data_IF_219189578785
#
_entry.id   IF_219189578785
#
_cell.length_a   1.000
_cell.length_b   1.000
_cell.length_c   1.000
_cell.angle_alpha   90.00
_cell.angle_beta   90.00
_cell.angle_gamma   90.00
#
_symmetry.space_group_name_H-M   'P 1'
#
loop_
_entity.id
_entity.type
_entity.pdbx_description
1 polymer ?
#
# COMPACT_ATOMS: atom_id res chain seq x y z
N UNK A 1 -19.25 7.01 -33.80
CA UNK A 1 -19.87 6.94 -32.64
C UNK A 1 -19.51 7.44 -31.42
N UNK A 2 -20.47 8.89 -31.24
CA UNK A 2 -19.88 10.24 -30.40
C UNK A 2 -21.02 10.65 -29.75
N UNK A 3 -21.68 10.05 -29.25
CA UNK A 3 -23.01 10.13 -28.46
C UNK A 3 -22.75 10.35 -26.98
N UNK A 4 -21.61 9.93 -26.50
CA UNK A 4 -21.50 10.21 -24.82
C UNK A 4 -21.65 9.04 -24.03
N UNK A 5 -22.46 8.61 -24.34
CA UNK A 5 -22.93 7.15 -23.58
C UNK A 5 -22.25 6.64 -23.17
N UNK A 6 -21.88 6.63 -21.63
CA UNK A 6 -21.08 6.09 -21.03
C UNK A 6 -22.07 4.32 -20.59
N UNK A 7 -21.31 3.04 -21.14
CA UNK A 7 -22.12 1.84 -21.11
C UNK A 7 -21.07 1.20 -19.93
N UNK A 8 -21.84 0.85 -18.99
CA UNK A 8 -21.15 0.38 -17.71
C UNK A 8 -20.82 -1.69 -17.62
N UNK A 9 -19.74 -1.89 -18.37
CA UNK A 9 -19.63 -3.50 -18.00
C UNK A 9 -19.52 -3.43 -17.04
N UNK A 10 -20.29 -4.65 -16.60
CA UNK A 10 -19.92 -5.36 -15.12
C UNK A 10 -18.57 -6.02 -15.03
N UNK A 11 -17.55 -5.63 -14.11
CA UNK A 11 -16.61 -6.31 -13.42
C UNK A 11 -16.61 -8.03 -13.80
N UNK A 12 -17.93 -8.96 -13.20
CA UNK A 12 -17.45 -10.06 -13.65
C UNK A 12 -17.37 -11.33 -14.55
N UNK A 13 -17.98 -10.10 -15.70
CA UNK A 13 -17.91 -10.08 -17.17
C UNK A 13 -16.28 -9.97 -17.57
N UNK A 14 -15.88 -8.70 -17.37
CA UNK A 14 -14.52 -8.54 -17.47
C UNK A 14 -13.24 -9.76 -16.95
N UNK A 15 -13.77 -10.25 -16.08
CA UNK A 15 -13.09 -10.91 -15.26
C UNK A 15 -12.81 -12.41 -15.63
N UNK A 16 -13.33 -12.82 -16.64
CA UNK A 16 -13.47 -14.30 -17.55
C UNK A 16 -12.39 -13.95 -18.53
N UNK A 17 -11.87 -15.60 -18.46
CA UNK A 17 -10.55 -15.26 -20.11
C UNK A 17 -11.43 -14.73 -21.31
N UNK A 18 -9.99 -13.80 -22.06
CA UNK A 18 -10.50 -13.08 -23.06
C UNK A 18 -10.98 -13.43 -24.08
N UNK A 19 -10.83 -15.06 -24.41
CA UNK A 19 -11.45 -15.69 -25.17
C UNK A 19 -12.52 -15.96 -25.62
N UNK A 20 -13.18 -16.10 -23.96
CA UNK A 20 -14.77 -16.75 -23.92
C UNK A 20 -15.42 -15.20 -23.45
N UNK A 21 -14.89 -14.28 -22.97
CA UNK A 21 -15.45 -12.49 -23.35
C UNK A 21 -15.77 -12.43 -25.12
N UNK A 22 -14.34 -12.67 -26.47
CA UNK A 22 -14.74 -12.94 -27.18
C UNK A 22 -16.17 -13.86 -27.88
N UNK A 23 -16.03 -14.57 -27.65
CA UNK A 23 -16.89 -15.62 -28.00
C UNK A 23 -18.49 -15.08 -27.71
N UNK A 24 -18.82 -14.44 -25.88
CA UNK A 24 -19.74 -14.25 -25.63
C UNK A 24 -20.53 -13.00 -26.52
N UNK A 25 -19.40 -12.26 -26.52
CA UNK A 25 -19.57 -11.07 -27.70
C UNK A 25 -20.13 -10.98 -28.99
N UNK A 26 -19.37 -11.93 -29.77
CA UNK A 26 -20.09 -12.46 -31.11
C UNK A 26 -21.27 -13.47 -30.92
N UNK A 27 -21.24 -14.01 -30.27
CA UNK A 27 -22.59 -15.09 -29.78
C UNK A 27 -23.83 -13.63 -29.50
N UNK A 28 -23.85 -13.05 -28.59
CA UNK A 28 -25.23 -12.24 -28.48
C UNK A 28 -25.31 -10.58 -29.61
N UNK A 29 -23.54 -10.50 -30.53
CA UNK A 29 -24.24 -9.66 -31.55
C UNK A 29 -24.89 -10.74 -32.84
N UNK A 30 -24.55 -11.87 -32.56
CA UNK A 30 -25.47 -12.66 -33.95
C UNK A 30 -27.12 -12.62 -33.08
N UNK A 31 -27.26 -12.82 -32.06
CA UNK A 31 -28.41 -13.79 -31.22
C UNK A 31 -29.12 -11.80 -31.41
N UNK A 32 -28.78 -10.67 -30.95
CA UNK A 32 -29.46 -9.73 -31.01
C UNK A 32 -29.03 -8.70 -32.15
N UNK A 33 -28.29 -8.69 -33.05
CA UNK A 33 -28.33 -7.44 -34.09
C UNK A 33 -28.02 -8.56 -35.17
N UNK A 34 -29.02 -9.37 -35.60
CA UNK A 34 -28.59 -9.81 -36.86
C UNK A 34 -28.36 -9.17 -38.09
N UNK A 35 -27.64 -9.03 -38.71
CA UNK A 35 -27.60 -8.12 -39.97
C UNK A 35 -27.60 -6.83 -40.05
N UNK A 36 -27.45 -6.11 -39.02
CA UNK A 36 -27.72 -5.05 -38.53
C UNK A 36 -26.07 -4.74 -37.99
N UNK A 37 -25.40 -5.21 -37.35
CA UNK A 37 -23.52 -5.05 -36.99
C UNK A 37 -23.26 -6.31 -36.99
N UNK A 38 -21.77 -5.56 -37.85
CA UNK A 38 -20.66 -6.48 -37.90
C UNK A 38 -19.51 -6.16 -36.18
N UNK A 39 -19.88 -7.33 -35.55
CA UNK A 39 -18.29 -7.10 -34.76
C UNK A 39 -17.15 -6.98 -35.09
N UNK A 40 -16.36 -6.67 -34.23
CA UNK A 40 -15.01 -6.41 -34.81
C UNK A 40 -14.35 -7.88 -34.75
N UNK A 41 -13.28 -8.24 -34.83
CA UNK A 41 -12.46 -9.48 -35.44
C UNK A 41 -12.11 -10.04 -34.14
N UNK A 42 -11.77 -11.41 -33.76
CA UNK A 42 -11.21 -11.97 -32.65
C UNK A 42 -10.06 -11.12 -32.05
N UNK A 43 -9.06 -10.37 -33.18
CA UNK A 43 -7.64 -9.85 -33.13
C UNK A 43 -7.80 -8.43 -32.01
N UNK A 44 -8.81 -7.69 -32.80
CA UNK A 44 -9.00 -6.23 -32.40
C UNK A 44 -9.77 -6.45 -30.89
N UNK A 45 -10.54 -7.67 -30.58
CA UNK A 45 -10.82 -7.77 -29.61
C UNK A 45 -9.90 -7.77 -28.64
N UNK A 46 -9.32 -8.94 -28.98
CA UNK A 46 -8.21 -9.72 -27.71
C UNK A 46 -6.95 -7.56 -27.76
N UNK A 47 -6.93 -7.38 -28.64
CA UNK A 47 -6.28 -6.03 -28.38
C UNK A 47 -6.86 -5.23 -27.74
N UNK A 48 -7.94 -4.89 -27.57
CA UNK A 48 -9.15 -3.90 -26.64
C UNK A 48 -8.84 -4.60 -25.02
N UNK A 49 -9.09 -5.66 -25.14
CA UNK A 49 -9.07 -6.74 -23.58
C UNK A 49 -8.01 -6.17 -23.06
N UNK A 50 -6.62 -6.59 -23.95
CA UNK A 50 -5.16 -6.04 -23.17
C UNK A 50 -5.00 -4.77 -22.98
N UNK A 51 -5.70 -3.74 -23.96
CA UNK A 51 -5.32 -2.65 -23.26
C UNK A 51 -6.66 -2.16 -22.37
N UNK A 52 -7.20 -2.79 -21.68
CA UNK A 52 -8.68 -2.65 -21.29
C UNK A 52 -8.33 -3.80 -19.95
N UNK A 53 -7.29 -4.24 -19.47
CA UNK A 53 -7.26 -5.45 -18.63
C UNK A 53 -8.29 -5.14 -17.10
N UNK A 54 -8.96 -6.02 -17.27
CA UNK A 54 -10.11 -6.26 -16.06
C UNK A 54 -9.28 -6.09 -14.78
N UNK A 55 -9.67 -5.16 -13.63
CA UNK A 55 -9.04 -5.88 -12.10
C UNK A 55 -9.18 -7.09 -11.32
N UNK A 56 -8.36 -8.10 -11.98
CA UNK A 56 -8.65 -9.52 -11.29
C UNK A 56 -8.91 -9.01 -9.72
N UNK A 57 -9.93 -9.40 -9.36
CA UNK A 57 -9.89 -9.74 -7.71
C UNK A 57 -9.13 -10.62 -7.32
N UNK A 58 -7.73 -10.96 -7.78
CA UNK A 58 -7.14 -12.20 -6.99
C UNK A 58 -6.91 -11.52 -5.52
N UNK A 59 -6.89 -12.07 -4.83
CA UNK A 59 -6.79 -11.84 -3.13
C UNK A 59 -5.52 -11.55 -3.17
N UNK A 60 -4.71 -10.98 -3.34
CA UNK A 60 -3.08 -10.79 -3.14
C UNK A 60 -3.38 -10.17 -2.10
N UNK A 61 -3.04 -11.36 -0.84
CA UNK A 61 -2.79 -10.79 0.86
C UNK A 61 -1.76 -9.96 0.97
N UNK A 62 -1.51 -8.77 1.30
CA UNK A 62 -1.21 -8.46 2.14
C UNK A 62 0.91 -7.72 1.28
N UNK A 63 0.33 -7.85 -0.06
CA UNK A 63 1.59 -7.48 -0.76
C UNK A 63 1.64 -6.25 -1.65
N UNK A 64 2.72 -5.38 -0.95
CA UNK A 64 3.22 -3.99 -2.01
C UNK A 64 2.50 -3.97 -3.25
N UNK A 65 1.59 -3.69 -3.56
CA UNK A 65 1.12 -3.69 -5.10
C UNK A 65 2.11 -2.97 -5.98
N UNK A 66 2.17 -1.76 -5.76
CA UNK A 66 3.60 -1.00 -6.62
C UNK A 66 5.06 -1.42 -6.75
N UNK A 67 5.52 -1.68 -5.70
CA UNK A 67 6.20 -2.60 -6.13
C UNK A 67 6.18 -3.74 -7.17
N UNK A 68 5.12 -4.58 -7.04
CA UNK A 68 5.07 -5.52 -7.51
C UNK A 68 4.59 -5.06 -9.42
N UNK A 69 3.96 -4.04 -8.93
CA UNK A 69 2.99 -3.68 -10.74
C UNK A 69 4.52 -2.98 -11.27
N UNK A 70 5.33 -2.05 -10.58
CA UNK A 70 6.53 -1.27 -10.72
C UNK A 70 7.71 -2.09 -11.16
N UNK A 71 7.83 -3.25 -10.52
CA UNK A 71 8.45 -4.27 -11.09
C UNK A 71 7.91 -5.28 -12.44
N UNK A 72 6.77 -5.47 -12.48
CA UNK A 72 6.24 -6.24 -13.85
C UNK A 72 6.46 -5.53 -14.96
N UNK A 73 6.25 -3.45 -14.34
CA UNK A 73 6.41 -3.21 -15.66
C UNK A 73 7.95 -2.94 -16.17
N UNK A 74 8.83 -2.80 -15.59
CA UNK A 74 10.23 -2.95 -15.86
C UNK A 74 9.86 -4.39 -16.96
N UNK A 75 9.55 -5.55 -16.18
CA UNK A 75 9.31 -6.85 -17.39
C UNK A 75 8.92 -6.62 -18.59
N UNK A 76 7.41 -5.64 -18.77
CA UNK A 76 6.97 -5.50 -20.14
C UNK A 76 7.93 -4.11 -20.86
N UNK A 77 8.57 -3.41 -20.51
CA UNK A 77 9.33 -2.80 -21.11
C UNK A 77 10.51 -3.42 -21.69
N UNK A 78 11.39 -4.49 -20.60
CA UNK A 78 12.23 -5.38 -21.06
C UNK A 78 11.76 -5.71 -22.65
N UNK A 79 10.44 -6.62 -22.34
CA UNK A 79 10.14 -7.08 -23.68
C UNK A 79 9.56 -6.53 -24.65
N UNK A 80 9.35 -5.03 -24.52
CA UNK A 80 8.74 -4.29 -25.39
C UNK A 80 10.45 -3.81 -26.28
N UNK A 81 11.05 -3.75 -25.78
CA UNK A 81 12.61 -3.40 -25.85
C UNK A 81 13.27 -4.55 -26.92
N UNK A 82 12.77 -6.05 -26.56
CA UNK A 82 13.02 -7.22 -27.55
C UNK A 82 12.03 -7.02 -28.53
N UNK A 83 10.88 -6.49 -28.69
CA UNK A 83 9.90 -6.39 -30.13
C UNK A 83 10.57 -4.92 -31.18
N UNK A 84 11.81 -4.22 -30.20
CA UNK A 84 12.41 -3.64 -31.55
C UNK A 84 13.13 -4.61 -32.04
N UNK A 85 14.13 -5.49 -31.77
CA UNK A 85 14.61 -6.02 -32.74
C UNK A 85 14.05 -6.13 -34.34
N UNK A 86 12.75 -6.70 -33.85
CA UNK A 86 11.73 -6.96 -35.19
C UNK A 86 11.33 -5.63 -35.90
N UNK A 87 11.61 -4.52 -35.42
CA UNK A 87 11.09 -3.00 -36.04
C UNK A 87 12.71 -2.90 -36.70
N UNK A 88 14.00 -3.24 -36.78
CA UNK A 88 14.98 -3.13 -37.34
C UNK A 88 15.76 -2.15 -36.34
N UNK A 89 15.82 -2.00 -35.12
CA UNK A 89 16.76 -1.98 -34.14
C UNK A 89 18.07 -2.65 -34.01
N UNK A 90 19.39 -2.01 -33.90
CA UNK A 90 20.44 -2.82 -33.77
C UNK A 90 20.40 -3.63 -32.22
N UNK A 91 20.96 -4.79 -32.61
CA UNK A 91 20.99 -5.92 -31.46
C UNK A 91 21.91 -5.12 -30.05
N UNK A 92 22.76 -4.66 -30.63
CA UNK A 92 23.79 -3.79 -29.34
C UNK A 92 23.34 -2.66 -28.70
N UNK A 93 22.36 -1.52 -29.51
CA UNK A 93 21.66 -0.55 -28.62
C UNK A 93 20.09 -1.59 -27.71
N UNK A 94 19.44 -2.20 -28.35
CA UNK A 94 18.62 -3.04 -27.33
C UNK A 94 19.18 -3.69 -26.33
N UNK A 95 20.25 -4.17 -26.23
CA UNK A 95 21.03 -5.15 -25.15
C UNK A 95 21.12 -4.12 -24.00
N UNK A 96 22.35 -2.91 -24.87
CA UNK A 96 22.62 -1.54 -23.69
C UNK A 96 21.37 -1.56 -22.81
N UNK A 97 20.05 -1.02 -23.87
CA UNK A 97 18.92 -0.62 -22.94
C UNK A 97 18.39 -1.26 -22.23
N UNK A 98 18.56 -2.92 -22.21
CA UNK A 98 17.67 -4.11 -21.20
C UNK A 98 18.70 -4.05 -20.27
N UNK A 99 19.45 -3.80 -20.32
CA UNK A 99 20.97 -3.91 -19.45
C UNK A 99 20.18 -2.48 -18.54
N UNK A 100 20.69 -1.18 -18.90
CA UNK A 100 20.11 -0.08 -18.18
C UNK A 100 18.99 -0.40 -17.19
N UNK A 101 17.87 -0.92 -17.89
CA UNK A 101 16.21 -0.84 -17.34
C UNK A 101 16.49 -2.16 -16.22
N UNK A 102 17.55 -3.08 -16.38
CA UNK A 102 17.85 -3.79 -14.94
C UNK A 102 18.60 -3.30 -13.93
N UNK A 103 19.62 -2.43 -14.35
CA UNK A 103 20.23 -1.74 -13.55
C UNK A 103 19.28 -0.48 -12.55
N UNK A 104 18.25 -0.24 -13.40
CA UNK A 104 17.80 1.15 -12.91
C UNK A 104 16.16 0.60 -11.74
N UNK A 105 15.91 -1.00 -12.04
CA UNK A 105 14.86 -1.72 -11.44
C UNK A 105 15.88 -1.82 -10.18
N UNK A 106 16.56 -2.52 -10.31
CA UNK A 106 17.66 -2.91 -9.10
C UNK A 106 17.85 -1.26 -8.14
N UNK A 107 17.88 -0.08 -8.62
CA UNK A 107 18.29 0.90 -7.68
C UNK A 107 17.04 1.05 -7.57
N UNK A 108 15.47 1.25 -7.89
CA UNK A 108 14.69 1.38 -7.31
C UNK A 108 14.09 0.98 -6.09
N UNK A 109 14.75 -0.85 -6.66
CA UNK A 109 14.49 -1.64 -5.60
C UNK A 109 15.20 -1.75 -4.10
N UNK A 110 16.79 -1.20 -4.21
CA UNK A 110 17.39 -1.44 -3.29
C UNK A 110 18.04 0.03 -2.64
N UNK A 111 18.16 0.83 -3.62
CA UNK A 111 19.55 2.11 -3.17
C UNK A 111 18.75 3.14 -3.00
N UNK A 112 17.13 3.49 -3.66
CA UNK A 112 16.59 4.41 -3.95
C UNK A 112 16.45 4.82 -2.49
N UNK A 113 15.73 4.21 -2.05
CA UNK A 113 15.33 4.32 -0.08
C UNK A 113 16.22 5.29 0.47
N UNK A 114 17.52 4.52 0.44
CA UNK A 114 19.06 4.66 1.21
C UNK A 114 19.39 6.26 0.88
N UNK A 115 18.51 6.80 -0.41
CA UNK A 115 18.99 8.30 -0.79
C UNK A 115 18.21 9.65 -0.51
N UNK A 116 17.37 9.29 -0.01
CA UNK A 116 16.27 10.23 0.15
C UNK A 116 16.57 10.69 1.82
N UNK A 117 16.40 11.79 1.78
CA UNK A 117 16.67 12.75 2.79
C UNK A 117 16.35 13.88 2.77
N UNK A 118 15.64 14.65 3.67
CA UNK A 118 15.34 16.51 3.52
C UNK A 118 16.63 16.75 3.26
N UNK A 119 17.60 17.03 3.30
CA UNK A 119 18.70 17.90 2.99
C UNK A 119 19.78 17.34 1.78
N UNK A 120 19.32 16.72 0.64
CA UNK A 120 19.64 16.11 -0.68
C UNK A 120 19.55 17.32 -1.23
N UNK A 121 20.82 17.40 -2.10
CA UNK A 121 21.08 18.70 -3.21
C UNK A 121 20.54 18.05 -4.74
N UNK A 122 19.67 16.67 -4.72
CA UNK A 122 19.22 16.15 -5.54
C UNK A 122 17.71 16.08 -5.31
N UNK A 123 17.15 16.92 -6.49
CA UNK A 123 15.44 16.90 -6.34
C UNK A 123 14.51 15.81 -5.97
N UNK A 124 14.83 14.66 -6.34
CA UNK A 124 14.41 12.93 -6.55
C UNK A 124 14.54 12.38 -4.86
N UNK A 125 15.82 12.85 -4.34
CA UNK A 125 16.63 12.32 -3.29
C UNK A 125 15.85 12.92 -2.05
N UNK A 126 15.50 14.50 -2.39
CA UNK A 126 15.14 15.88 -1.28
C UNK A 126 13.72 15.29 -1.15
N UNK A 127 13.57 14.69 0.23
CA UNK A 127 12.16 14.39 1.02
C UNK A 127 10.76 15.61 0.75
N UNK A 128 11.80 16.76 1.33
CA UNK A 128 11.10 17.87 1.70
C UNK A 128 10.91 18.58 0.14
N UNK A 129 11.46 18.57 -1.03
CA UNK A 129 11.41 18.78 -2.09
C UNK A 129 9.97 18.55 -2.73
N UNK A 130 10.72 17.04 -3.04
CA UNK A 130 9.60 16.21 -3.88
C UNK A 130 8.50 15.83 -3.55
N UNK A 131 8.21 15.98 -2.03
CA UNK A 131 6.96 16.18 -1.64
C UNK A 131 6.03 17.38 -1.32
N UNK A 132 7.05 18.19 -1.62
CA UNK A 132 6.28 19.64 -1.70
C UNK A 132 5.35 19.76 -3.08
N UNK A 133 4.49 20.27 -2.70
CA UNK A 133 3.13 21.11 -3.86
C UNK A 133 3.66 22.29 -4.61
N UNK A 134 4.03 22.02 -6.11
CA UNK A 134 4.02 22.75 -6.54
C UNK A 134 3.26 24.36 -7.06
N UNK A 135 2.08 24.04 -6.11
CA UNK A 135 0.77 24.89 -6.52
C UNK A 135 0.52 25.30 -5.52
N UNK A 136 0.18 24.91 -4.56
CA UNK A 136 -0.73 25.41 -3.32
C UNK A 136 0.47 25.52 -1.90
N UNK A 137 0.35 27.01 -2.19
CA UNK A 137 1.64 27.46 -1.17
C UNK A 137 1.43 26.55 0.38
N UNK A 138 -0.31 26.55 0.88
CA UNK A 138 -0.27 25.82 1.91
C UNK A 138 0.53 24.53 2.38
N UNK A 139 0.42 23.66 1.30
CA UNK A 139 1.17 22.41 1.53
C UNK A 139 2.77 22.26 0.51
N UNK A 140 3.30 23.38 0.50
CA UNK A 140 4.87 24.05 -0.17
C UNK A 140 5.69 23.56 1.39
N UNK A 141 7.12 22.69 1.19
CA UNK A 141 7.93 22.56 2.00
C UNK A 141 8.87 23.08 1.12
N UNK A 142 9.30 24.52 2.43
CA UNK A 142 10.49 25.22 1.68
C UNK A 142 11.81 24.13 1.97
N UNK A 143 13.18 24.69 1.41
CA UNK A 143 14.46 23.79 1.60
C UNK A 143 15.51 24.78 1.65
N UNK A 144 16.45 25.38 2.83
CA UNK A 144 17.33 25.67 2.74
C UNK A 144 18.94 25.69 1.82
N UNK A 145 18.79 25.03 0.68
CA UNK A 145 19.91 24.19 0.24
C UNK A 145 19.24 24.43 -0.72
N UNK A 146 20.05 24.25 -2.44
CA UNK A 146 19.84 24.54 -3.90
C UNK A 146 19.76 23.04 -4.30
N UNK A 147 19.16 22.67 -5.19
CA UNK A 147 18.44 21.07 -6.07
C UNK A 147 19.72 20.81 -7.17
N UNK A 148 20.57 21.52 -7.33
CA UNK A 148 21.19 21.39 -8.52
C UNK A 148 22.37 20.28 -8.61
N UNK A 149 22.40 18.87 -8.18
CA UNK A 149 23.29 17.69 -8.65
C UNK A 149 21.82 16.81 -8.95
N UNK A 150 22.91 15.99 -10.19
CA UNK A 150 22.21 15.03 -10.56
C UNK A 150 22.51 13.61 -9.68
N UNK A 151 21.87 12.39 -10.06
CA UNK A 151 21.89 10.71 -9.46
C UNK A 151 22.04 10.33 -10.92
N UNK A 152 23.17 9.77 -10.77
CA UNK A 152 23.89 9.12 -11.88
C UNK A 152 22.46 7.87 -12.29
N UNK A 153 22.05 7.49 -11.39
CA UNK A 153 21.19 6.28 -11.63
C UNK A 153 19.35 6.89 -11.69
N UNK A 154 18.94 7.88 -11.24
CA UNK A 154 17.73 8.40 -11.47
C UNK A 154 17.76 9.69 -13.28
N UNK A 155 18.96 9.75 -13.63
CA UNK A 155 19.26 10.20 -15.00
C UNK A 155 19.39 9.01 -15.67
N UNK A 156 19.79 7.85 -15.33
CA UNK A 156 19.70 6.26 -16.51
C UNK A 156 18.44 5.88 -16.09
N UNK A 157 17.60 6.03 -15.43
CA UNK A 157 16.16 5.66 -15.36
C UNK A 157 15.56 6.75 -16.33
N UNK A 158 15.37 7.96 -16.33
CA UNK A 158 15.32 8.52 -17.49
C UNK A 158 15.00 9.00 -19.02
N UNK A 159 16.62 8.23 -18.93
CA UNK A 159 17.64 8.41 -19.90
C UNK A 159 16.81 6.87 -21.36
N UNK A 160 16.69 5.69 -20.14
CA UNK A 160 16.40 4.93 -20.62
C UNK A 160 14.72 4.93 -21.17
N UNK A 161 13.96 5.73 -20.35
CA UNK A 161 12.61 5.62 -20.75
C UNK A 161 12.47 6.78 -22.15
N UNK A 162 13.15 7.58 -22.42
CA UNK A 162 13.36 8.58 -23.40
C UNK A 162 13.60 7.68 -24.13
N UNK A 163 14.74 7.44 -24.46
CA UNK A 163 15.42 6.64 -24.95
C UNK A 163 14.36 5.23 -26.12
N UNK A 164 14.00 4.28 -25.40
CA UNK A 164 12.84 3.21 -25.44
C UNK A 164 11.60 3.98 -26.31
N UNK A 165 11.00 5.28 -26.12
CA UNK A 165 10.36 6.30 -26.29
C UNK A 165 10.64 7.02 -28.19
N UNK A 166 11.79 6.95 -27.64
CA UNK A 166 12.29 7.85 -29.02
C UNK A 166 12.60 6.61 -30.58
N UNK A 167 13.17 5.41 -29.94
CA UNK A 167 13.36 4.00 -30.90
C UNK A 167 12.08 3.75 -31.27
N UNK A 168 10.98 3.09 -30.60
CA UNK A 168 9.47 3.21 -31.10
C UNK A 168 9.14 4.23 -32.27
N UNK A 169 9.55 6.07 -31.70
CA UNK A 169 8.95 6.78 -32.64
C UNK A 169 9.84 6.80 -33.99
N UNK A 170 11.23 6.85 -34.29
CA UNK A 170 11.75 6.92 -35.35
C UNK A 170 11.76 5.83 -36.04
N UNK A 171 11.03 4.83 -35.67
CA UNK A 171 11.16 3.59 -36.08
C UNK A 171 10.97 3.33 -37.65
N UNK A 172 11.45 3.13 -38.98
CA UNK A 172 11.01 3.61 -40.28
C UNK A 172 10.17 2.43 -40.79
N UNK A 173 10.66 1.00 -40.64
CA UNK A 173 10.46 0.31 -41.19
C UNK A 173 10.32 -0.90 -40.25
N UNK A 174 9.37 -1.51 -40.77
CA UNK A 174 8.03 -2.85 -40.20
C UNK A 174 7.09 -2.45 -39.13
N UNK A 175 7.20 -1.19 -39.04
CA UNK A 175 5.97 -0.78 -38.02
C UNK A 175 4.97 0.16 -38.68
N UNK A 176 3.52 -0.53 -38.46
CA UNK A 176 2.50 0.43 -38.84
C UNK A 176 2.26 1.54 -37.75
N UNK A 177 1.83 2.33 -38.03
CA UNK A 177 1.25 3.91 -36.97
C UNK A 177 0.58 3.13 -36.26
N UNK A 178 0.03 2.06 -36.17
CA UNK A 178 -1.24 1.98 -35.14
C UNK A 178 -0.59 1.03 -34.27
N UNK A 179 0.67 0.05 -34.88
CA UNK A 179 1.43 -0.66 -33.82
C UNK A 179 2.11 0.64 -32.72
N UNK A 180 2.81 1.42 -33.29
CA UNK A 180 3.96 2.09 -32.75
C UNK A 180 3.06 3.10 -31.72
N UNK A 181 1.68 3.45 -32.20
CA UNK A 181 0.89 4.14 -31.28
C UNK A 181 0.37 3.22 -29.87
N UNK A 182 0.29 2.18 -30.22
CA UNK A 182 0.16 0.81 -29.07
C UNK A 182 1.44 0.49 -28.25
N UNK A 183 2.47 0.89 -29.13
CA UNK A 183 3.73 0.61 -27.90
C UNK A 183 4.00 1.68 -27.23
N UNK A 184 3.76 2.94 -27.86
CA UNK A 184 4.13 3.85 -27.18
C UNK A 184 2.99 4.11 -26.15
N UNK A 185 1.78 3.91 -25.87
CA UNK A 185 0.92 3.81 -24.90
C UNK A 185 1.25 2.55 -23.49
N UNK A 186 1.75 1.26 -24.47
CA UNK A 186 2.26 0.45 -23.69
C UNK A 186 3.65 1.03 -22.46
N UNK A 187 4.31 1.68 -22.95
CA UNK A 187 5.62 2.56 -22.69
C UNK A 187 5.25 3.46 -21.77
N UNK A 188 4.11 4.38 -21.89
CA UNK A 188 4.08 5.60 -21.20
C UNK A 188 3.49 4.88 -19.86
N UNK A 189 2.05 3.65 -20.20
CA UNK A 189 1.92 3.35 -18.68
C UNK A 189 2.69 2.40 -17.79
N UNK A 190 3.54 1.72 -18.54
CA UNK A 190 4.95 0.91 -17.96
C UNK A 190 5.63 2.29 -17.11
N UNK A 191 5.38 3.00 -17.32
CA UNK A 191 6.16 4.55 -17.06
C UNK A 191 6.01 4.99 -16.06
N UNK A 192 4.29 5.14 -15.80
CA UNK A 192 3.79 5.63 -14.92
C UNK A 192 3.51 4.94 -13.35
N UNK A 193 3.41 3.39 -14.07
CA UNK A 193 3.52 2.43 -12.86
C UNK A 193 5.00 2.78 -12.27
N UNK A 194 6.34 2.64 -12.36
CA UNK A 194 7.48 3.06 -12.03
C UNK A 194 7.48 4.27 -11.15
N UNK A 195 7.01 5.08 -11.61
CA UNK A 195 7.12 6.29 -11.17
C UNK A 195 6.20 6.77 -10.20
N UNK A 196 5.20 5.96 -9.76
CA UNK A 196 4.38 5.46 -8.98
C UNK A 196 4.95 4.86 -7.65
N UNK A 197 5.68 3.52 -7.94
CA UNK A 197 6.44 3.05 -7.21
C UNK A 197 7.78 3.88 -6.80
N UNK A 198 8.62 4.81 -7.57
CA UNK A 198 9.43 5.48 -7.18
C UNK A 198 8.88 6.43 -5.94
N UNK A 199 7.65 6.88 -6.32
CA UNK A 199 6.74 8.34 -5.33
C UNK A 199 6.57 7.45 -3.70
N UNK A 200 5.82 5.72 -3.63
CA UNK A 200 5.57 5.13 -3.06
C UNK A 200 6.69 5.24 -2.08
N UNK A 201 7.97 4.65 -2.50
CA UNK A 201 8.81 4.55 -1.89
C UNK A 201 9.37 5.57 -1.10
N UNK A 202 9.59 7.32 -1.64
CA UNK A 202 10.03 8.04 -1.28
C UNK A 202 8.75 8.87 -0.03
N UNK A 203 7.33 8.44 -0.32
CA UNK A 203 6.33 8.74 0.66
C UNK A 203 6.42 7.90 2.06
N UNK A 204 7.28 6.14 2.03
CA UNK A 204 7.51 5.29 2.88
C UNK A 204 8.47 6.22 3.69
N UNK A 205 9.44 6.35 3.30
CA UNK A 205 10.94 7.26 3.74
C UNK A 205 10.36 8.36 4.72
N UNK A 206 9.39 9.05 4.11
CA UNK A 206 9.33 10.17 5.17
C UNK A 206 8.29 9.79 6.27
N UNK A 207 7.47 9.34 6.12
CA UNK A 207 6.20 8.51 6.89
C UNK A 207 7.40 7.88 8.28
N UNK A 208 8.49 7.03 7.93
CA UNK A 208 9.00 6.18 8.58
C UNK A 208 10.38 7.33 9.51
N UNK A 209 10.71 8.06 8.88
CA UNK A 209 11.35 9.64 9.10
C UNK A 209 10.21 9.97 10.71
N UNK A 210 8.95 10.23 10.35
CA UNK A 210 7.74 10.93 10.65
C UNK A 210 7.79 10.38 12.57
N UNK A 211 8.02 8.50 12.26
CA UNK A 211 7.72 7.35 13.01
C UNK A 211 9.28 7.43 14.19
N UNK A 212 10.38 8.07 13.82
CA UNK A 212 11.89 7.66 14.07
C UNK A 212 11.87 8.96 14.86
N UNK A 213 11.19 10.00 14.71
CA UNK A 213 11.39 11.37 15.10
C UNK A 213 10.56 11.47 16.36
N UNK A 214 9.35 10.72 16.69
CA UNK A 214 8.14 10.65 18.09
C UNK A 214 9.02 9.77 18.58
N UNK A 215 9.66 8.44 18.17
CA UNK A 215 10.75 7.94 18.96
C UNK A 215 11.86 8.14 19.87
N UNK A 216 12.54 8.87 19.24
CA UNK A 216 13.26 10.14 19.49
C UNK A 216 13.45 10.78 20.50
N UNK A 217 11.81 11.85 20.45
CA UNK A 217 11.82 12.81 21.16
C UNK A 217 10.74 12.09 22.33
N UNK A 218 10.91 10.86 22.47
CA UNK A 218 9.29 10.41 23.79
C UNK A 218 10.05 10.57 24.88
N UNK A 219 9.22 11.06 25.79
CA UNK A 219 9.67 11.17 27.09
C UNK A 219 8.75 10.32 27.98
N UNK A 220 9.01 10.73 29.33
CA UNK A 220 8.47 9.97 30.39
C UNK A 220 6.71 10.20 30.60
N UNK A 221 6.35 11.43 30.24
CA UNK A 221 5.15 11.92 29.75
C UNK A 221 4.48 11.78 28.98
N UNK A 222 4.84 10.76 27.53
CA UNK A 222 4.60 10.51 26.40
C UNK A 222 4.12 9.11 26.22
N UNK A 223 3.39 8.57 24.71
CA UNK A 223 2.93 7.35 24.41
C UNK A 223 3.00 7.30 22.86
N UNK A 224 3.76 6.52 22.54
CA UNK A 224 3.35 6.35 20.89
C UNK A 224 2.63 4.90 21.13
N UNK A 225 1.63 5.53 20.17
CA UNK A 225 0.43 3.79 19.70
C UNK A 225 0.16 4.07 18.45
N UNK A 226 0.89 2.45 18.00
CA UNK A 226 0.00 2.38 16.62
C UNK A 226 -1.02 1.19 17.00
N UNK A 227 -1.84 1.70 15.88
CA UNK A 227 -3.26 1.62 15.63
C UNK A 227 -3.59 0.66 14.23
N UNK A 228 -4.40 -0.21 14.54
CA UNK A 228 -4.70 -1.39 13.37
C UNK A 228 -5.98 -2.32 13.43
N UNK A 229 -6.58 -2.46 12.58
CA UNK A 229 -7.96 -3.05 12.36
C UNK A 229 -7.04 -4.46 11.62
N UNK A 230 -6.79 -5.86 12.39
CA UNK A 230 -6.70 -7.07 11.79
C UNK A 230 -7.48 -7.46 11.05
N UNK A 231 -7.18 -8.11 9.84
CA UNK A 231 -8.05 -8.99 8.91
C UNK A 231 -8.81 -10.06 9.76
N UNK A 232 -10.11 -9.89 9.64
CA UNK A 232 -11.47 -10.36 10.82
C UNK A 232 -10.69 -12.03 10.78
N UNK A 233 -10.99 -12.41 11.99
CA UNK A 233 -10.64 -13.29 12.61
C UNK A 233 -12.14 -14.74 12.15
N UNK A 234 -11.96 -15.43 10.93
CA UNK A 234 -13.18 -16.60 10.84
C UNK A 234 -13.21 -17.41 12.16
N UNK A 235 -14.30 -17.45 12.46
CA UNK A 235 -14.57 -18.57 13.44
C UNK A 235 -14.64 -19.70 13.22
N UNK A 236 -13.50 -20.57 14.19
CA UNK A 236 -13.13 -21.84 14.15
C UNK A 236 -13.35 -22.91 14.77
N UNK A 237 -13.59 -24.22 14.92
CA UNK A 237 -14.03 -25.35 15.50
C UNK A 237 -12.70 -25.99 15.88
N UNK A 238 -12.41 -27.13 16.71
CA UNK A 238 -11.45 -27.95 16.35
C UNK A 238 -12.32 -28.94 15.87
N UNK A 239 -13.80 -29.00 15.48
CA UNK A 239 -14.04 -30.22 14.11
C UNK A 239 -15.15 -29.66 13.50
N UNK A 240 -14.60 -29.02 12.11
CA UNK A 240 -15.95 -28.76 11.59
C UNK A 240 -16.07 -29.97 10.46
N UNK A 241 -17.36 -29.21 9.96
CA UNK A 241 -18.09 -29.95 9.02
C UNK A 241 -17.54 -29.05 7.84
N UNK A 242 -17.60 -30.30 6.56
CA UNK A 242 -17.43 -28.98 5.22
C UNK A 242 -18.52 -28.00 4.90
N UNK A 243 -19.97 -28.30 5.57
CA UNK A 243 -21.14 -27.48 5.57
C UNK A 243 -21.13 -26.36 6.06
N UNK A 244 -20.65 -26.49 7.51
CA UNK A 244 -19.97 -25.26 8.45
C UNK A 244 -19.05 -24.19 8.04
N UNK A 245 -18.28 -24.63 7.27
CA UNK A 245 -16.80 -23.64 6.61
C UNK A 245 -17.22 -22.77 6.07
N UNK A 246 -18.89 -23.03 4.99
CA UNK A 246 -19.09 -22.09 3.98
C UNK A 246 -19.88 -20.79 4.82
N UNK A 247 -19.42 -19.39 4.20
CA UNK A 247 -19.56 -17.94 4.44
C UNK A 247 -19.78 -18.09 6.15
N UNK A 248 -18.78 -18.21 6.20
CA UNK A 248 -18.99 -17.53 8.15
C UNK A 248 -18.52 -16.25 7.70
N UNK A 249 -18.77 -15.67 8.83
CA UNK A 249 -18.66 -14.03 9.25
C UNK A 249 -17.56 -14.47 9.88
N UNK A 250 -16.72 -13.20 9.89
CA UNK A 250 -15.43 -13.55 10.17
C UNK A 250 -15.82 -12.16 11.65
N UNK A 251 -15.14 -12.48 13.19
CA UNK A 251 -14.71 -11.29 14.05
C UNK A 251 -13.75 -10.46 14.21
N UNK A 252 -14.41 -9.16 14.45
CA UNK A 252 -13.65 -7.68 14.24
C UNK A 252 -12.70 -7.51 15.17
N UNK A 253 -11.40 -6.96 15.02
CA UNK A 253 -10.47 -7.11 15.68
C UNK A 253 -9.94 -6.03 15.69
N UNK A 254 -8.90 -5.16 16.71
CA UNK A 254 -8.61 -4.19 16.60
C UNK A 254 -7.45 -4.36 17.43
N UNK A 255 -5.99 -3.69 16.92
CA UNK A 255 -4.55 -4.16 17.90
C UNK A 255 -4.33 -2.21 17.68
N UNK A 256 -3.78 -2.35 19.43
CA UNK A 256 -3.70 -0.92 19.47
C UNK A 256 -2.16 -1.36 20.33
N UNK A 257 -0.86 -1.13 19.99
CA UNK A 257 0.51 -1.62 20.15
C UNK A 257 0.94 -0.22 20.62
N UNK A 258 1.24 0.23 22.33
CA UNK A 258 1.82 1.36 22.75
C UNK A 258 3.40 1.47 23.42
N UNK A 259 4.14 2.07 22.84
CA UNK A 259 5.90 2.24 23.26
C UNK A 259 5.46 3.84 24.33
N UNK A 260 6.32 3.14 25.62
CA UNK A 260 6.45 4.51 25.93
C UNK A 260 8.07 4.04 26.50
N UNK A 261 8.83 5.58 27.37
CA UNK A 261 9.97 5.18 27.75
C UNK A 261 10.15 4.38 29.12
N UNK A 262 10.83 3.69 29.11
CA UNK A 262 10.85 2.76 29.99
C UNK A 262 11.53 3.33 31.60
N UNK A 263 10.94 3.39 32.71
CA UNK A 263 10.69 4.27 34.13
C UNK A 263 12.08 3.94 34.49
N UNK A 264 12.93 3.36 33.91
CA UNK A 264 14.59 2.77 35.40
C UNK A 264 15.46 2.85 34.07
N UNK A 265 15.29 3.81 32.65
CA UNK A 265 15.65 4.46 31.86
C UNK A 265 16.19 6.14 32.71
N UNK A 266 16.90 6.22 33.86
CA UNK A 266 17.52 7.03 33.99
C UNK A 266 19.49 7.08 33.69
N UNK A 267 18.98 8.01 32.53
CA UNK A 267 20.40 8.31 31.85
C UNK A 267 21.38 7.25 31.93
N UNK A 268 21.83 6.44 31.81
CA UNK A 268 23.18 5.16 31.87
C UNK A 268 24.06 5.79 31.14
N UNK A 269 25.30 6.52 31.83
CA UNK A 269 26.24 7.51 31.61
C UNK A 269 27.10 6.85 30.36
N UNK A 270 26.84 5.31 30.34
CA UNK A 270 27.95 4.02 29.67
C UNK A 270 26.98 4.03 27.87
N UNK A 271 25.91 3.89 28.21
CA UNK A 271 24.98 3.87 26.90
C UNK A 271 23.96 4.96 26.74
N UNK A 272 24.04 6.17 25.65
CA UNK A 272 22.94 6.79 25.02
C UNK A 272 21.47 6.16 24.53
N UNK A 273 21.29 5.21 25.06
CA UNK A 273 20.11 4.09 24.90
C UNK A 273 19.13 4.37 24.86
N UNK A 274 17.57 4.92 24.22
CA UNK A 274 16.56 4.83 25.22
C UNK A 274 16.16 3.36 24.91
N UNK A 275 15.79 2.87 26.06
CA UNK A 275 14.68 1.80 26.53
C UNK A 275 13.44 2.06 26.50
N UNK A 276 12.75 1.38 26.01
CA UNK A 276 11.06 1.50 25.77
C UNK A 276 10.62 -0.02 25.84
N UNK A 277 9.36 0.29 26.81
CA UNK A 277 8.41 -0.24 27.05
C UNK A 277 7.45 -0.58 26.11
N UNK A 278 6.84 -1.63 25.74
CA UNK A 278 5.78 -1.85 24.82
C UNK A 278 4.42 -2.40 25.63
N UNK A 279 3.24 -2.21 25.81
CA UNK A 279 1.93 -2.76 25.43
C UNK A 279 0.88 -3.04 24.46
N UNK A 280 0.62 -4.09 24.49
CA UNK A 280 -0.43 -4.73 23.46
C UNK A 280 -2.04 -4.27 24.25
N UNK A 281 -2.85 -3.80 23.56
CA UNK A 281 -4.05 -4.14 23.71
C UNK A 281 -5.00 -4.48 22.47
N UNK A 282 -5.68 -5.68 22.45
CA UNK A 282 -6.37 -5.96 21.74
C UNK A 282 -7.88 -6.01 21.96
N UNK A 283 -9.08 -5.54 20.99
CA UNK A 283 -10.09 -5.28 21.36
C UNK A 283 -10.63 -6.34 19.98
N UNK A 284 -11.37 -7.29 20.37
CA UNK A 284 -12.44 -8.33 20.01
C UNK A 284 -13.75 -8.23 20.16
N UNK A 285 -14.51 -7.98 19.28
CA UNK A 285 -16.24 -7.82 18.76
C UNK A 285 -17.21 -9.20 17.84
N UNK A 286 -18.14 -9.71 18.72
CA UNK A 286 -19.10 -9.98 18.17
C UNK A 286 -19.70 -9.69 16.46
N UNK A 287 -19.76 -8.41 17.14
CA UNK A 287 -20.48 -7.49 15.94
C UNK A 287 -20.24 -6.03 16.49
N UNK A 288 -19.27 -5.43 15.18
CA UNK A 288 -18.50 -4.36 15.23
C UNK A 288 -19.03 -3.54 13.65
N UNK A 289 -18.92 -2.10 13.33
CA UNK A 289 -18.88 -1.56 12.44
C UNK A 289 -17.04 -0.58 12.24
N UNK A 290 -17.03 -0.90 11.80
CA UNK A 290 -15.15 -0.28 12.07
C UNK A 290 -15.53 1.38 11.39
N UNK A 291 -16.05 2.30 11.96
CA UNK A 291 -16.10 3.80 11.67
C UNK A 291 -15.53 4.03 12.89
N UNK A 292 -15.65 5.07 12.69
CA UNK A 292 -14.94 6.46 13.53
C UNK A 292 -15.28 6.23 14.84
N UNK A 293 -16.68 6.43 15.25
CA UNK A 293 -17.10 5.95 16.94
C UNK A 293 -16.52 4.85 17.71
N UNK A 294 -16.38 4.21 16.80
CA UNK A 294 -15.60 2.21 17.19
C UNK A 294 -14.13 2.78 17.65
N UNK A 295 -13.07 3.40 16.53
CA UNK A 295 -12.20 3.87 17.06
C UNK A 295 -11.93 5.01 18.26
N UNK A 296 -13.07 5.76 18.35
CA UNK A 296 -12.61 6.75 19.43
C UNK A 296 -13.32 6.04 20.63
N UNK A 297 -14.03 5.01 20.86
CA UNK A 297 -14.39 4.15 21.72
C UNK A 297 -13.17 3.18 22.13
N UNK A 298 -12.64 2.75 21.26
CA UNK A 298 -11.38 1.77 21.46
C UNK A 298 -9.94 2.93 22.23
N UNK A 299 -9.42 3.97 21.47
CA UNK A 299 -8.85 4.88 21.93
C UNK A 299 -9.31 5.65 23.61
N UNK A 300 -10.65 5.48 23.50
CA UNK A 300 -11.07 5.49 24.95
C UNK A 300 -10.49 4.95 26.24
N UNK A 301 -11.02 3.74 25.52
CA UNK A 301 -10.20 2.36 26.51
C UNK A 301 -9.01 1.71 27.29
N UNK A 302 -8.32 2.30 25.64
CA UNK A 302 -6.58 2.17 25.59
C UNK A 302 -6.36 3.39 26.75
N UNK A 303 -6.65 4.59 26.29
CA UNK A 303 -6.44 6.12 27.39
C UNK A 303 -6.79 5.91 28.59
N UNK A 304 -8.27 4.89 29.24
CA UNK A 304 -8.09 4.82 30.44
C UNK A 304 -6.85 3.65 31.09
N UNK A 305 -7.05 3.14 30.49
CA UNK A 305 -6.17 1.67 30.78
C UNK A 305 -4.76 2.20 31.07
N UNK A 306 -3.90 2.67 30.25
CA UNK A 306 -2.66 3.82 30.27
C UNK A 306 -2.56 4.06 31.61
N UNK A 307 -3.91 5.22 31.72
CA UNK A 307 -3.88 6.56 32.93
C UNK A 307 -3.76 5.51 34.39
N UNK A 308 -4.09 4.59 33.94
CA UNK A 308 -4.35 3.78 35.14
C UNK A 308 -2.86 2.95 35.84
N UNK A 309 -2.48 2.76 34.70
CA UNK A 309 -1.00 2.22 35.16
C UNK A 309 0.29 2.81 35.48
N UNK A 310 -0.01 4.12 34.36
CA UNK A 310 1.05 5.33 33.95
C UNK A 310 0.14 6.32 34.61
N UNK A 311 0.06 7.10 35.53
CA UNK A 311 -0.48 7.97 35.55
C UNK A 311 -0.54 9.49 35.39
N UNK A 312 1.42 9.49 35.15
CA UNK A 312 2.31 10.33 34.23
C UNK A 312 2.05 11.07 33.36
N UNK A 313 1.54 9.69 32.18
CA UNK A 313 1.18 10.13 30.62
C UNK A 313 0.42 10.99 30.60
N UNK A 314 0.30 12.17 29.88
CA UNK A 314 -0.40 13.59 29.18
C UNK A 314 -0.63 13.33 27.74
N UNK A 315 0.32 12.96 26.98
CA UNK A 315 0.45 12.97 25.90
C UNK A 315 0.46 11.72 24.94
N UNK A 316 -0.30 11.42 23.35
CA UNK A 316 -0.13 10.83 22.89
C UNK A 316 0.07 10.98 21.29
N UNK A 317 0.95 10.44 21.17
CA UNK A 317 1.11 10.49 19.39
C UNK A 317 0.50 9.17 18.79
N UNK A 318 -0.27 8.92 17.98
CA UNK A 318 -1.08 7.87 16.93
C UNK A 318 -0.64 7.63 15.90
N UNK A 319 -0.21 6.60 15.20
CA UNK A 319 -0.13 6.33 14.04
C UNK A 319 -1.17 4.98 13.39
N UNK A 320 -1.84 5.13 12.10
CA UNK A 320 -2.74 4.41 11.87
C UNK A 320 -2.44 3.88 10.58
N UNK A 321 -3.14 3.14 9.94
CA UNK A 321 -3.12 3.04 8.27
C UNK A 321 -4.09 4.38 7.55
N UNK A 322 -4.17 4.42 6.57
CA UNK A 322 -5.03 5.66 5.61
C UNK A 322 -6.39 5.09 5.48
N UNK A 323 -7.20 4.75 6.64
CA UNK A 323 -8.76 4.24 6.24
C UNK A 323 -9.32 4.65 7.16
N UNK A 324 -10.30 5.44 6.57
CA UNK A 324 -11.42 6.17 6.52
C UNK A 324 -12.16 6.65 7.86
N UNK A 325 -11.84 5.02 9.01
CA UNK A 325 -12.38 4.96 10.28
C UNK A 325 -11.09 6.00 10.96
N UNK A 326 -9.84 6.25 10.84
CA UNK A 326 -9.10 6.72 11.10
C UNK A 326 -8.71 8.01 10.67
N UNK A 327 -8.86 8.61 9.72
CA UNK A 327 -8.65 10.34 9.24
C UNK A 327 -9.99 10.84 9.02
N UNK A 328 -11.57 10.42 9.35
CA UNK A 328 -12.53 10.67 9.69
C UNK A 328 -13.03 11.76 10.13
N UNK A 329 -14.16 12.52 9.91
CA UNK A 329 -14.13 13.77 10.73
C UNK A 329 -14.54 12.92 12.25
N UNK A 330 -15.54 11.82 12.23
CA UNK A 330 -16.16 11.34 13.08
C UNK A 330 -15.29 11.43 14.31
N UNK A 331 -14.02 10.43 14.02
CA UNK A 331 -12.60 10.47 14.94
C UNK A 331 -11.73 11.75 15.27
N UNK A 332 -11.50 12.74 14.58
CA UNK A 332 -10.65 14.06 14.60
C UNK A 332 -11.33 14.55 15.66
N UNK A 333 -12.59 14.97 15.37
CA UNK A 333 -14.02 15.55 16.56
C UNK A 333 -13.56 14.94 17.68
N UNK A 334 -13.59 13.87 18.21
CA UNK A 334 -13.57 13.33 19.10
C UNK A 334 -12.09 13.23 19.82
N UNK A 335 -11.61 13.93 19.53
CA UNK A 335 -9.64 14.19 20.25
C UNK A 335 -10.34 15.34 21.55
N UNK A 336 -10.77 15.98 21.09
CA UNK A 336 -10.86 17.39 22.71
C UNK A 336 -11.92 16.56 23.82
N UNK A 337 -12.43 15.78 23.31
CA UNK A 337 -13.70 14.54 23.91
C UNK A 337 -12.61 13.86 25.06
N UNK A 338 -12.19 13.18 24.34
CA UNK A 338 -10.70 12.17 24.78
C UNK A 338 -9.94 12.64 25.55
N UNK A 339 -9.70 13.53 25.32
CA UNK A 339 -8.40 14.43 26.34
C UNK A 339 -9.67 15.10 27.50
N UNK A 340 -10.75 15.51 27.71
CA UNK A 340 -11.34 16.14 28.38
C UNK A 340 -11.73 14.90 29.68
N UNK A 341 -11.91 13.74 29.22
CA UNK A 341 -12.40 12.58 29.45
C UNK A 341 -11.28 11.67 30.43
N UNK A 342 -10.03 12.02 29.69
CA UNK A 342 -9.34 10.84 29.87
C UNK A 342 -7.58 11.54 30.56
N UNK A 343 -7.60 13.03 29.89
CA UNK A 343 -6.43 13.63 30.37
C UNK A 343 -4.92 13.31 29.37
N UNK A 344 -5.23 12.62 28.39
CA UNK A 344 -4.42 12.30 27.29
C UNK A 344 -4.64 13.01 26.44
N UNK A 345 -4.05 13.91 25.71
CA UNK A 345 -3.71 14.98 24.91
C UNK A 345 -3.13 13.99 23.31
N UNK A 346 -3.90 13.98 22.29
CA UNK A 346 -3.26 13.60 21.02
C UNK A 346 -2.65 14.46 20.61
N UNK A 347 -0.78 14.53 20.27
CA UNK A 347 -0.48 15.73 19.82
C UNK A 347 -0.36 15.80 18.53
N UNK A 348 -0.59 14.32 17.85
CA UNK A 348 0.05 14.26 16.21
C UNK A 348 -0.60 12.82 15.75
N UNK A 349 -1.21 12.69 14.74
CA UNK A 349 -1.78 11.55 13.87
C UNK A 349 -1.16 11.52 12.85
N UNK A 350 -0.68 10.27 12.76
CA UNK A 350 0.04 10.12 11.08
C UNK A 350 -0.48 9.20 10.77
N UNK A 351 -0.60 8.52 9.39
CA UNK A 351 -0.73 7.93 8.62
C UNK A 351 0.06 7.20 8.00
N UNK A 352 0.14 5.70 7.58
CA UNK A 352 1.11 5.21 6.92
C UNK A 352 0.42 5.24 5.60
N UNK A 353 1.69 4.99 4.43
CA UNK A 353 1.00 4.79 3.12
C UNK A 353 0.46 3.67 2.91
N UNK A 354 -0.50 3.57 2.17
CA UNK A 354 -0.99 2.15 1.78
C UNK A 354 0.04 1.32 1.50
N UNK A 355 -0.25 0.19 1.95
CA UNK A 355 1.22 -0.77 1.33
C UNK A 355 2.49 -0.84 1.80
N UNK A 356 2.64 0.13 2.20
CA UNK A 356 4.08 0.37 2.64
C UNK A 356 4.29 -0.36 4.39
N UNK A 357 4.76 -1.88 3.83
CA UNK A 357 5.30 -2.67 5.29
C UNK A 357 4.20 -3.26 6.49
N UNK A 358 4.83 -4.28 7.25
CA UNK A 358 3.91 -4.98 7.83
C UNK A 358 3.98 -3.73 9.24
N UNK A 359 3.51 -3.87 9.86
CA UNK A 359 3.46 -2.73 11.22
C UNK A 359 3.56 -3.84 12.32
N UNK A 360 3.84 -3.09 13.50
CA UNK A 360 4.38 -4.02 14.74
C UNK A 360 2.52 -4.72 15.40
N UNK A 361 1.53 -3.82 14.86
CA UNK A 361 0.51 -4.72 14.89
C UNK A 361 -0.31 -5.80 14.07
N UNK A 362 0.81 -5.95 12.90
CA UNK A 362 0.80 -6.98 12.49
C UNK A 362 1.30 -8.07 13.05
N UNK A 363 2.49 -8.23 13.27
CA UNK A 363 3.47 -8.70 14.50
C UNK A 363 2.86 -9.35 15.37
N UNK A 364 1.94 -8.43 16.20
CA UNK A 364 1.14 -8.85 17.23
C UNK A 364 0.24 -9.75 16.88
N UNK A 365 -0.65 -9.45 16.01
CA UNK A 365 -1.77 -10.02 15.48
C UNK A 365 -1.45 -11.18 15.08
N UNK A 366 0.05 -11.66 14.36
CA UNK A 366 0.35 -13.31 14.05
C UNK A 366 0.52 -13.92 15.39
N UNK A 367 1.35 -13.33 16.58
CA UNK A 367 1.08 -14.03 17.98
C UNK A 367 -0.05 -14.73 18.18
N UNK A 368 -0.84 -13.51 18.53
CA UNK A 368 -2.26 -13.67 18.62
C UNK A 368 -2.91 -15.01 17.77
N UNK A 369 -2.49 -14.90 16.62
CA UNK A 369 -3.39 -16.32 15.66
C UNK A 369 -2.93 -17.39 16.01
N UNK A 370 -1.51 -17.27 16.36
CA UNK A 370 -0.61 -18.06 17.05
C UNK A 370 -1.12 -19.17 17.88
N UNK A 371 -1.27 -18.20 18.83
CA UNK A 371 -2.03 -18.96 19.70
C UNK A 371 -3.07 -19.45 20.37
N UNK A 372 -3.97 -19.17 19.65
CA UNK A 372 -5.64 -18.86 18.93
C UNK A 372 -5.56 -20.63 18.21
N UNK A 373 -4.36 -20.86 17.59
CA UNK A 373 -4.32 -21.91 16.90
C UNK A 373 -3.75 -23.00 17.60
N UNK A 374 -2.85 -22.82 18.29
CA UNK A 374 -2.45 -23.92 19.66
C UNK A 374 -4.15 -24.29 20.18
N UNK A 375 -4.87 -23.27 21.09
CA UNK A 375 -6.30 -23.69 21.13
C UNK A 375 -6.90 -24.00 20.82
N UNK A 376 -6.90 -23.93 20.04
CA UNK A 376 -7.46 -24.97 18.66
C UNK A 376 -7.32 -26.43 19.09
N UNK A 377 -6.12 -26.68 18.08
CA UNK A 377 -5.49 -27.82 18.70
C UNK A 377 -5.52 -28.56 19.92
N UNK A 378 -5.80 -28.16 21.15
CA UNK A 378 -6.15 -28.64 21.87
C UNK A 378 -7.48 -29.02 22.42
N UNK A 379 -8.29 -28.91 21.20
CA UNK A 379 -9.44 -29.83 21.21
C UNK A 379 -11.00 -28.48 21.23
N UNK A 380 -10.33 -27.27 21.68
CA UNK A 380 -11.02 -26.02 22.03
C UNK A 380 -11.77 -25.68 21.08
N UNK A 381 -12.97 -24.36 20.73
CA UNK A 381 -13.20 -23.64 19.87
C UNK A 381 -12.98 -22.55 20.34
N UNK A 382 -13.56 -21.50 19.23
CA UNK A 382 -13.47 -20.07 18.94
C UNK A 382 -13.91 -19.74 18.06
N UNK A 383 -15.23 -19.31 18.82
CA UNK A 383 -15.95 -19.30 17.74
C UNK A 383 -17.14 -17.70 17.88
N UNK A 384 -16.87 -16.91 19.16
CA UNK A 384 -16.68 -15.71 19.51
C UNK A 384 -16.23 -15.24 20.26
N UNK A 385 -16.36 -13.51 20.52
CA UNK A 385 -15.14 -12.99 21.40
C UNK A 385 -15.04 -13.34 22.88
N UNK A 386 -15.55 -13.92 23.28
CA UNK A 386 -15.04 -14.19 24.54
C UNK A 386 -14.22 -15.39 24.93
N UNK A 387 -14.15 -16.68 23.52
CA UNK A 387 -13.39 -17.61 23.47
C UNK A 387 -12.12 -16.98 22.95
N UNK A 388 -12.37 -16.10 21.99
CA UNK A 388 -10.99 -15.47 21.27
C UNK A 388 -10.20 -14.84 22.28
N UNK A 389 -10.82 -14.34 23.29
CA UNK A 389 -10.26 -13.70 24.64
C UNK A 389 -9.00 -14.83 25.23
N UNK A 390 -10.07 -15.50 25.79
CA UNK A 390 -9.36 -17.13 26.40
C UNK A 390 -8.04 -17.95 25.74
N UNK A 391 -8.52 -18.14 24.35
CA UNK A 391 -7.68 -18.55 23.27
C UNK A 391 -6.04 -17.43 22.89
N UNK A 392 -6.88 -16.56 23.24
CA UNK A 392 -5.75 -15.18 22.96
C UNK A 392 -4.48 -15.05 24.42
N UNK A 393 -5.02 -15.41 25.98
CA UNK A 393 -4.43 -15.56 26.55
C UNK A 393 -3.31 -16.58 27.16
N UNK A 394 -3.68 -17.70 26.55
CA UNK A 394 -2.51 -18.82 27.15
C UNK A 394 -1.13 -18.50 26.33
N UNK A 395 -0.44 -17.88 27.59
CA UNK A 395 0.98 -18.27 27.93
C UNK A 395 1.78 -18.94 28.28
#
# INVERSE_FOLDING_TARGET
MSNGTIITVPNHIRNLIPSRIIVQYHQFCNETCPNTFKPLSKSILYEILDGCSASTRKSLQGLDYFSADGSTAFDNLINIANELLTIGVSDTVVRQLKNDLQLSRNYLKNDYKLHIHDGSTIPDHCSSFSLSDPHEKEWQQPCDHHHNDECEYCTLLENSFLLLSSLVKNSTNNCSPDKKKRLLHRIAHNIELIHDWKSHQLRTVNQEKARSEILENLDSKSVFIQIDWSMKFLAKEYRESQRQWFAKRGLSWHICYAIKLHSSASFSTTTKEKKFEHRTFAHIFDQCIQNGQTVTSIIRDVFIRIKSTNPEIEYAFLRADNAGCFHGSEFLLAVKALYEETGIFIKRIDFSDPQSGKSCCDRMAAVIKCNIRRYIDEKHNVTNSKEFIEAARET
#
